data_IF_810137019461
#
_entry.id   IF_810137019461
#
_cell.length_a   1.000
_cell.length_b   1.000
_cell.length_c   1.000
_cell.angle_alpha   90.00
_cell.angle_beta   90.00
_cell.angle_gamma   90.00
#
_symmetry.space_group_name_H-M   'P 1'
#
loop_
_entity.id
_entity.type
_entity.pdbx_description
1 polymer ?
#
# COMPACT_ATOMS: atom_id res chain seq x y z
N UNK A 1 43.22 -9.25 28.35
CA UNK A 1 42.31 -8.01 27.95
C UNK A 1 41.75 -7.44 28.91
N UNK A 2 41.81 -6.24 29.39
CA UNK A 2 41.07 -6.02 30.49
C UNK A 2 39.53 -5.63 30.85
N UNK A 3 39.06 -6.08 32.01
CA UNK A 3 37.90 -6.35 32.13
C UNK A 3 36.66 -4.37 31.80
N UNK A 4 38.05 -3.74 32.31
CA UNK A 4 37.52 -2.22 31.99
C UNK A 4 37.21 -1.78 30.53
N UNK A 5 37.91 -2.33 29.50
CA UNK A 5 37.95 -2.25 27.98
C UNK A 5 36.39 -3.38 27.27
N UNK A 6 36.06 -4.18 28.24
CA UNK A 6 34.93 -4.97 27.97
C UNK A 6 33.55 -4.25 28.63
N UNK A 7 33.89 -3.92 29.64
CA UNK A 7 32.41 -3.08 29.90
C UNK A 7 32.22 -1.49 29.41
N UNK A 8 33.67 -0.93 29.12
CA UNK A 8 33.59 0.23 28.21
C UNK A 8 33.05 0.34 26.17
N UNK A 9 33.13 -1.22 25.80
CA UNK A 9 32.59 -1.79 24.81
C UNK A 9 30.98 -2.27 25.09
N UNK A 10 30.27 -2.33 25.75
CA UNK A 10 29.36 -2.95 26.23
C UNK A 10 28.32 -1.54 26.54
N UNK A 11 29.14 -0.73 27.13
CA UNK A 11 28.42 0.53 27.52
C UNK A 11 28.00 1.10 26.01
N UNK A 12 28.82 1.39 24.93
CA UNK A 12 28.70 2.01 23.70
C UNK A 12 27.72 1.16 23.53
N UNK A 13 27.68 0.04 23.20
CA UNK A 13 26.62 -0.79 22.22
C UNK A 13 25.72 -0.76 22.99
N UNK A 14 25.52 -0.84 24.43
CA UNK A 14 23.95 -0.39 24.68
C UNK A 14 23.61 1.07 24.74
N UNK A 15 24.55 2.28 24.61
CA UNK A 15 24.08 3.42 24.16
C UNK A 15 23.57 3.39 23.16
N UNK A 16 24.53 2.73 21.89
CA UNK A 16 24.53 2.78 20.63
C UNK A 16 22.94 2.35 20.27
N UNK A 17 22.42 1.18 20.81
CA UNK A 17 21.36 0.40 20.60
C UNK A 17 20.30 1.25 21.18
N UNK A 18 20.42 2.48 22.47
CA UNK A 18 19.72 2.49 23.05
C UNK A 18 18.99 4.10 21.52
N UNK A 19 20.27 4.68 21.40
CA UNK A 19 20.16 6.20 20.59
C UNK A 19 20.36 5.77 19.23
N UNK A 20 20.40 4.45 18.78
CA UNK A 20 20.34 4.50 17.50
C UNK A 20 18.59 4.97 16.43
N UNK A 21 18.11 4.04 17.59
CA UNK A 21 16.72 4.23 17.18
C UNK A 21 16.35 6.51 17.01
N UNK A 22 17.29 7.16 17.97
CA UNK A 22 16.69 8.38 18.13
C UNK A 22 17.86 8.69 16.85
N UNK A 23 19.06 8.49 16.62
CA UNK A 23 19.73 8.74 15.09
C UNK A 23 19.00 8.52 14.28
N UNK A 24 18.43 7.65 13.84
CA UNK A 24 17.83 7.10 12.90
C UNK A 24 16.67 7.95 12.66
N UNK A 25 15.84 8.53 13.52
CA UNK A 25 14.92 9.05 13.49
C UNK A 25 14.80 10.66 13.37
N UNK A 26 15.97 11.03 14.38
CA UNK A 26 16.73 12.64 13.77
C UNK A 26 17.39 12.80 12.55
N UNK A 27 18.37 11.23 12.11
CA UNK A 27 18.05 11.66 10.19
C UNK A 27 16.99 11.35 9.17
N UNK A 28 16.10 10.77 10.19
CA UNK A 28 14.86 10.31 9.13
C UNK A 28 14.08 11.88 9.07
N UNK A 29 13.77 12.35 9.93
CA UNK A 29 13.76 14.21 10.99
C UNK A 29 14.41 15.15 10.12
N UNK A 30 15.44 14.73 9.54
CA UNK A 30 16.39 15.99 8.52
C UNK A 30 16.73 17.00 9.74
N UNK A 31 17.10 16.60 10.76
CA UNK A 31 17.50 17.57 11.93
C UNK A 31 18.90 16.99 12.33
N UNK A 32 19.56 16.36 11.13
CA UNK A 32 20.96 16.37 11.25
C UNK A 32 21.66 17.17 10.07
N UNK A 33 23.11 18.01 10.43
CA UNK A 33 23.22 19.32 10.28
C UNK A 33 23.81 18.73 8.69
N UNK A 34 23.91 17.69 8.16
CA UNK A 34 24.40 17.86 7.18
C UNK A 34 23.34 16.77 5.59
N UNK A 35 22.36 17.26 6.18
CA UNK A 35 21.01 16.36 4.99
C UNK A 35 20.67 17.07 3.65
N UNK A 36 20.82 16.43 2.74
CA UNK A 36 20.43 17.17 1.58
C UNK A 36 18.66 16.38 1.15
N UNK A 37 18.22 15.97 2.39
CA UNK A 37 17.01 15.52 2.37
C UNK A 37 16.28 16.36 2.81
N UNK A 38 14.90 16.56 2.85
CA UNK A 38 14.56 17.80 3.92
C UNK A 38 13.66 17.39 4.78
N UNK A 39 13.61 18.45 5.70
CA UNK A 39 12.87 18.29 6.90
C UNK A 39 11.84 17.13 7.17
N UNK A 40 11.91 16.24 7.58
CA UNK A 40 11.73 15.49 8.92
C UNK A 40 10.12 14.81 9.07
N UNK A 41 9.75 13.72 8.27
CA UNK A 41 9.26 12.33 8.88
C UNK A 41 9.76 11.28 7.76
N UNK A 42 9.86 10.39 8.46
CA UNK A 42 10.84 9.29 7.27
C UNK A 42 9.40 8.71 6.39
N UNK A 43 8.11 9.23 6.31
CA UNK A 43 6.84 9.10 5.41
C UNK A 43 6.99 10.66 4.97
N UNK A 44 6.87 10.73 3.93
CA UNK A 44 6.28 11.85 2.96
C UNK A 44 4.81 12.25 2.42
N UNK A 45 4.29 13.33 1.79
CA UNK A 45 3.07 13.66 1.41
C UNK A 45 2.87 12.56 0.39
N UNK A 46 4.25 12.74 -0.50
CA UNK A 46 3.96 12.01 -1.97
C UNK A 46 3.80 10.31 -1.44
N UNK A 47 4.21 9.82 -0.81
CA UNK A 47 4.20 8.46 -0.18
C UNK A 47 2.39 8.37 0.29
N UNK A 48 1.80 9.03 0.96
CA UNK A 48 0.27 9.27 1.37
C UNK A 48 -0.51 9.41 -0.30
N UNK A 49 -0.09 10.11 -1.07
CA UNK A 49 -0.70 9.86 -2.35
C UNK A 49 -0.57 8.77 -3.05
N UNK A 50 0.77 8.50 -3.28
CA UNK A 50 0.79 6.72 -3.78
C UNK A 50 -0.32 5.56 -3.16
N UNK A 51 -0.16 5.74 -1.66
CA UNK A 51 -1.23 4.75 -1.02
C UNK A 51 -2.67 5.16 -1.61
N UNK A 52 -2.92 6.14 -1.66
CA UNK A 52 -4.21 6.86 -2.15
C UNK A 52 -4.53 6.33 -3.64
N UNK A 53 -3.40 6.13 -4.37
CA UNK A 53 -3.45 5.92 -6.00
C UNK A 53 -3.46 4.46 -5.91
N UNK A 54 -2.93 3.77 -5.32
CA UNK A 54 -3.04 2.27 -4.84
C UNK A 54 -4.81 1.97 -4.88
N UNK A 55 -5.34 2.47 -3.82
CA UNK A 55 -6.59 2.85 -3.38
C UNK A 55 -7.49 2.05 -4.25
N UNK A 56 -7.42 3.79 -4.50
CA UNK A 56 -8.33 3.97 -6.34
C UNK A 56 -8.45 2.92 -7.37
N UNK A 57 -7.29 2.55 -7.66
CA UNK A 57 -6.87 1.46 -8.91
C UNK A 57 -7.19 0.69 -8.48
N UNK A 58 -7.19 -0.25 -6.89
CA UNK A 58 -7.60 -1.31 -6.50
C UNK A 58 -9.08 -1.43 -6.17
N UNK A 59 -9.38 -0.66 -6.13
CA UNK A 59 -11.33 -0.40 -5.88
C UNK A 59 -11.62 -0.17 -7.06
N UNK A 60 -11.41 0.05 -8.26
CA UNK A 60 -11.36 0.36 -9.78
C UNK A 60 -11.49 -1.00 -9.91
N UNK A 61 -10.97 -2.20 -9.95
CA UNK A 61 -10.59 -3.32 -10.57
C UNK A 61 -12.52 -4.32 -10.36
N UNK A 62 -12.84 -4.57 -11.25
CA UNK A 62 -13.94 -5.56 -11.27
C UNK A 62 -13.48 -7.10 -10.32
N UNK A 63 -14.83 -7.21 -9.64
CA UNK A 63 -14.25 -8.59 -9.01
C UNK A 63 -15.75 -9.39 -9.21
N UNK A 64 -16.62 -9.60 -10.32
CA UNK A 64 -17.62 -10.36 -11.48
C UNK A 64 -16.84 -10.95 -12.27
N UNK A 65 -17.02 -11.80 -12.66
CA UNK A 65 -16.88 -12.49 -14.13
C UNK A 65 -17.53 -11.50 -15.31
N UNK A 66 -18.61 -10.59 -15.00
CA UNK A 66 -19.09 -9.92 -16.15
C UNK A 66 -18.22 -8.74 -16.12
N UNK A 67 -17.99 -8.59 -15.05
CA UNK A 67 -16.71 -7.09 -15.04
C UNK A 67 -15.50 -7.13 -15.50
N UNK A 68 -14.98 -8.02 -15.28
CA UNK A 68 -13.83 -8.94 -15.66
C UNK A 68 -13.89 -9.28 -17.74
N UNK A 69 -14.85 -9.42 -17.90
CA UNK A 69 -14.87 -9.82 -19.20
C UNK A 69 -14.97 -8.47 -19.75
N UNK A 70 -16.04 -7.76 -19.51
CA UNK A 70 -16.05 -6.02 -20.03
C UNK A 70 -14.77 -5.63 -19.99
N UNK A 71 -14.03 -6.06 -19.00
CA UNK A 71 -12.79 -5.20 -18.91
C UNK A 71 -11.90 -5.83 -19.49
N UNK A 72 -11.44 -7.23 -19.67
CA UNK A 72 -10.36 -7.81 -20.57
C UNK A 72 -10.91 -7.45 -21.99
N UNK A 73 -11.95 -7.93 -22.69
CA UNK A 73 -12.81 -7.82 -23.59
C UNK A 73 -11.93 -8.54 -24.73
N UNK A 74 -12.17 -10.28 -24.14
CA UNK A 74 -11.06 -11.03 -24.93
C UNK A 74 -12.16 -11.63 -26.23
N UNK A 75 -11.88 -11.65 -27.12
CA UNK A 75 -12.68 -12.53 -28.45
C UNK A 75 -12.54 -14.03 -28.45
N UNK A 76 -11.05 -14.61 -27.88
CA UNK A 76 -10.31 -15.68 -27.77
C UNK A 76 -10.02 -15.94 -26.89
N UNK A 77 -9.69 -17.17 -26.56
CA UNK A 77 -7.93 -17.95 -25.67
C UNK A 77 -6.87 -17.10 -25.81
N UNK A 78 -6.76 -17.01 -25.09
CA UNK A 78 -4.90 -16.02 -25.07
C UNK A 78 -4.13 -16.86 -24.42
N UNK A 79 -4.60 -18.15 -23.93
CA UNK A 79 -3.46 -19.24 -23.49
C UNK A 79 -3.25 -19.22 -21.99
N UNK A 80 -2.59 -20.18 -21.52
CA UNK A 80 -2.59 -20.66 -20.34
C UNK A 80 -2.57 -19.43 -19.13
N UNK A 81 -3.03 -19.16 -18.26
CA UNK A 81 -3.09 -18.24 -16.86
C UNK A 81 -3.82 -17.06 -17.34
N UNK A 82 -4.59 -17.08 -18.31
CA UNK A 82 -5.41 -16.16 -19.25
C UNK A 82 -7.35 -15.86 -18.91
N UNK A 83 -7.22 -17.07 -18.13
CA UNK A 83 -8.78 -17.11 -18.76
C UNK A 83 -9.24 -16.19 -17.35
N UNK A 84 -10.93 -15.96 -17.91
CA UNK A 84 -11.28 -14.49 -16.84
C UNK A 84 -11.34 -14.77 -15.75
N UNK A 85 -11.21 -16.23 -14.86
CA UNK A 85 -11.13 -16.78 -13.68
C UNK A 85 -9.87 -16.32 -12.98
N UNK A 86 -9.03 -16.51 -13.90
CA UNK A 86 -7.65 -16.17 -13.46
C UNK A 86 -7.26 -14.75 -13.34
N UNK A 87 -7.70 -13.43 -13.89
CA UNK A 87 -7.84 -12.63 -13.67
C UNK A 87 -9.13 -11.66 -12.58
N UNK A 88 -9.88 -12.32 -12.47
CA UNK A 88 -11.30 -12.07 -11.67
C UNK A 88 -10.28 -12.23 -10.32
N UNK A 89 -9.31 -13.81 -10.02
CA UNK A 89 -8.97 -14.07 -9.05
C UNK A 89 -7.65 -13.00 -8.24
N UNK A 90 -7.20 -12.41 -8.98
CA UNK A 90 -5.82 -11.11 -9.04
C UNK A 90 -6.38 -10.04 -8.79
N UNK A 91 -7.64 -9.79 -9.77
CA UNK A 91 -8.38 -8.46 -9.15
C UNK A 91 -9.02 -8.41 -7.99
N UNK A 92 -9.54 -9.63 -7.61
CA UNK A 92 -10.39 -9.74 -6.13
C UNK A 92 -9.27 -9.90 -4.98
N UNK A 93 -8.45 -10.14 -5.19
CA UNK A 93 -7.07 -10.25 -4.31
C UNK A 93 -6.73 -8.88 -4.03
N UNK A 94 -6.64 -8.27 -5.36
CA UNK A 94 -6.19 -6.46 -5.06
C UNK A 94 -7.14 -5.44 -4.36
N UNK A 95 -8.01 -5.91 -4.97
CA UNK A 95 -9.70 -5.03 -4.38
C UNK A 95 -9.85 -5.05 -3.10
N UNK A 96 -9.69 -6.27 -2.56
CA UNK A 96 -9.93 -6.58 -1.29
C UNK A 96 -8.62 -5.96 -0.01
N UNK A 97 -7.91 -6.13 -0.77
CA UNK A 97 -6.64 -5.51 0.10
C UNK A 97 -6.53 -3.97 0.05
N UNK A 98 -6.70 -3.41 -1.15
CA UNK A 98 -6.89 -1.96 -1.59
C UNK A 98 -8.27 -1.09 -0.40
N UNK A 99 -9.65 -1.87 -0.20
CA UNK A 99 -10.38 -1.63 0.84
C UNK A 99 -10.19 -1.67 1.89
N UNK A 100 -9.05 -1.89 2.24
CA UNK A 100 -8.34 -2.32 3.88
C UNK A 100 -7.68 -0.81 4.24
N UNK A 101 -7.55 -0.15 3.22
CA UNK A 101 -6.44 1.14 3.51
C UNK A 101 -7.37 2.08 4.35
N UNK A 102 -8.62 2.58 3.97
CA UNK A 102 -8.97 3.47 4.02
C UNK A 102 -9.93 3.47 5.77
N UNK A 103 -10.13 2.54 6.12
CA UNK A 103 -10.18 1.80 7.56
C UNK A 103 -9.03 1.83 8.46
N UNK A 104 -7.97 1.82 7.86
CA UNK A 104 -6.24 2.57 8.86
C UNK A 104 -5.89 3.43 8.89
N UNK A 105 -5.85 4.37 7.41
CA UNK A 105 -5.94 5.95 7.38
C UNK A 105 -7.19 6.57 8.53
N UNK A 106 -7.90 6.39 8.48
CA UNK A 106 -9.06 6.75 9.59
C UNK A 106 -8.47 6.61 11.16
N UNK A 107 -8.01 5.55 11.01
CA UNK A 107 -7.28 5.01 12.32
C UNK A 107 -5.94 5.36 12.85
N UNK A 108 -5.44 5.81 11.71
CA UNK A 108 -4.15 6.16 12.02
C UNK A 108 -4.41 7.26 12.43
N UNK A 109 -5.06 8.62 11.45
CA UNK A 109 -5.34 9.41 12.32
C UNK A 109 -6.23 10.05 13.49
N UNK A 110 -6.70 9.26 13.43
CA UNK A 110 -7.57 9.11 15.20
C UNK A 110 -6.56 8.89 16.59
N UNK A 111 -5.86 8.14 16.14
CA UNK A 111 -4.81 7.68 17.17
C UNK A 111 -3.97 8.86 17.77
N UNK A 112 -3.56 9.20 16.22
CA UNK A 112 -2.06 10.26 16.21
C UNK A 112 -2.82 11.35 17.06
N UNK A 113 -4.37 12.10 16.59
CA UNK A 113 -4.41 13.18 17.38
C UNK A 113 -4.81 12.83 18.93
N UNK A 114 -5.38 11.66 18.54
CA UNK A 114 -5.22 11.21 20.84
C UNK A 114 -4.24 11.36 21.15
N UNK A 115 -3.14 10.53 20.29
CA UNK A 115 -1.37 10.92 21.23
C UNK A 115 -0.79 12.07 20.86
N UNK A 116 -1.06 12.94 20.28
CA UNK A 116 -0.53 14.11 20.33
C UNK A 116 -1.61 15.40 22.06
N UNK A 117 -2.71 14.90 21.59
CA UNK A 117 -3.51 15.61 22.60
C UNK A 117 -3.38 15.30 24.01
N UNK A 118 -2.73 14.15 24.39
CA UNK A 118 -2.24 13.23 25.46
C UNK A 118 -0.98 13.44 26.07
N UNK A 119 -0.23 14.05 25.11
CA UNK A 119 1.59 14.33 25.42
C UNK A 119 0.88 16.23 25.41
N UNK A 120 0.21 16.68 25.09
CA UNK A 120 0.07 17.73 25.37
C UNK A 120 -0.54 18.24 27.47
N UNK A 121 -1.22 17.21 28.08
CA UNK A 121 -1.77 16.93 29.25
C UNK A 121 -0.68 16.22 29.64
N UNK A 122 -0.28 15.26 29.49
CA UNK A 122 1.01 15.00 30.43
C UNK A 122 2.46 15.86 30.65
N UNK A 123 2.52 16.58 29.73
CA UNK A 123 3.46 17.33 30.10
C UNK A 123 3.50 18.40 30.47
N UNK A 124 1.86 19.02 30.58
CA UNK A 124 1.48 20.17 31.26
C UNK A 124 1.65 19.50 32.68
N UNK A 125 1.15 18.24 32.96
CA UNK A 125 0.94 18.12 34.55
C UNK A 125 2.43 17.29 34.59
N UNK A 126 3.20 16.99 34.36
CA UNK A 126 4.60 16.92 34.96
C UNK A 126 5.44 18.05 35.34
N UNK A 127 4.72 19.35 34.38
CA UNK A 127 5.26 20.34 35.12
C UNK A 127 5.11 21.43 36.39
N UNK A 128 3.43 21.18 35.82
CA UNK A 128 3.27 21.50 37.66
C UNK A 128 3.27 20.38 38.90
N UNK A 129 3.72 19.09 38.81
CA UNK A 129 4.19 18.29 39.66
C UNK A 129 5.52 19.40 39.88
N UNK A 130 6.45 19.08 38.88
CA UNK A 130 7.63 19.83 38.84
C UNK A 130 7.49 20.92 39.81
N UNK A 131 6.86 21.71 39.50
CA UNK A 131 7.25 23.51 40.02
C UNK A 131 6.37 23.15 41.86
N UNK A 132 4.95 22.20 41.80
CA UNK A 132 4.76 22.17 43.50
C UNK A 132 6.04 21.33 44.23
N UNK A 133 7.00 20.22 43.53
CA UNK A 133 7.62 20.20 44.26
C UNK A 133 9.43 21.30 44.96
N UNK A 134 8.89 21.90 43.80
CA UNK A 134 10.23 22.74 43.91
C UNK A 134 10.04 23.95 44.93
N UNK A 135 8.74 24.32 44.67
CA UNK A 135 8.21 25.49 45.88
C UNK A 135 8.20 24.80 47.27
N UNK A 136 7.95 23.58 46.96
CA UNK A 136 8.01 22.40 48.51
C UNK A 136 9.02 22.76 48.89
N UNK A 137 10.24 22.48 48.10
CA UNK A 137 12.13 22.64 48.68
C UNK A 137 11.91 24.31 49.20
N UNK A 138 11.98 24.96 48.47
CA UNK A 138 12.07 26.36 48.60
C UNK A 138 12.05 26.77 50.02
N UNK A 139 10.42 26.56 50.52
CA UNK A 139 10.03 27.21 51.56
C UNK A 139 10.89 26.57 52.78
N UNK A 140 12.03 25.36 53.19
CA UNK A 140 12.54 24.49 53.79
C UNK A 140 11.74 23.56 54.07
N UNK A 141 10.42 23.48 53.95
CA UNK A 141 8.94 22.93 54.43
C UNK A 141 8.82 21.16 54.54
N UNK A 142 9.95 20.54 53.87
CA UNK A 142 9.82 19.06 53.42
C UNK A 142 9.68 18.21 54.90
N UNK A 143 10.88 18.24 55.29
CA UNK A 143 11.47 17.76 57.17
C UNK A 143 10.66 18.22 57.89
N UNK A 144 10.00 19.67 57.79
CA UNK A 144 9.44 20.07 58.97
C UNK A 144 8.03 19.84 58.89
N UNK A 145 7.13 19.60 57.83
CA UNK A 145 5.93 19.28 57.28
C UNK A 145 5.85 17.19 57.22
N UNK A 146 6.80 16.61 57.27
CA UNK A 146 6.76 15.36 57.32
C UNK A 146 6.29 14.51 56.11
N UNK A 147 6.77 15.66 55.22
CA UNK A 147 6.28 14.90 53.67
C UNK A 147 8.04 14.05 53.08
N UNK A 148 7.40 12.74 53.58
CA UNK A 148 8.74 11.65 53.08
C UNK A 148 8.19 10.84 52.14
N UNK A 149 6.86 10.45 51.81
CA UNK A 149 6.27 9.91 50.47
C UNK A 149 5.51 10.39 49.70
N UNK A 150 5.01 9.80 48.39
CA UNK A 150 3.73 10.07 47.98
C UNK A 150 2.42 10.29 48.54
N UNK A 151 2.44 9.71 49.72
CA UNK A 151 1.04 9.97 50.21
C UNK A 151 1.08 11.25 51.27
N UNK A 152 2.27 11.86 51.20
CA UNK A 152 2.40 13.00 51.83
C UNK A 152 2.33 14.16 51.29
N UNK A 153 2.78 13.80 49.93
CA UNK A 153 2.71 14.95 48.81
C UNK A 153 1.00 15.36 48.41
N UNK A 154 0.21 13.76 48.58
CA UNK A 154 -0.98 13.87 48.61
C UNK A 154 -1.78 14.66 49.20
N UNK A 155 -1.42 15.04 50.73
CA UNK A 155 -1.85 15.77 51.76
C UNK A 155 -1.90 17.09 51.14
N UNK A 156 -0.30 17.44 50.55
CA UNK A 156 -0.26 18.78 50.59
C UNK A 156 -1.77 19.54 49.32
N UNK A 157 -1.89 18.80 48.25
CA UNK A 157 -2.57 19.38 47.26
C UNK A 157 -4.39 19.62 48.14
N UNK A 158 -4.22 19.45 49.17
CA UNK A 158 -5.67 19.80 50.02
C UNK A 158 -5.12 21.43 50.71
N UNK A 159 -4.18 21.21 50.75
CA UNK A 159 -3.25 23.28 51.33
C UNK A 159 -3.33 23.71 50.29
N UNK A 160 -2.96 23.51 49.10
CA UNK A 160 -2.30 24.11 47.59
C UNK A 160 -3.55 24.95 46.69
N UNK A 161 -4.85 24.77 47.11
CA UNK A 161 -6.24 25.49 46.58
C UNK A 161 -6.04 25.49 45.15
N UNK A 162 -6.95 26.84 44.71
CA UNK A 162 -6.88 26.62 43.51
C UNK A 162 -6.07 26.90 42.20
N UNK A 163 -4.85 26.80 42.75
CA UNK A 163 -3.40 27.05 41.34
C UNK A 163 -2.90 25.79 40.81
N UNK A 164 -3.74 25.14 41.08
CA UNK A 164 -3.75 23.98 40.36
C UNK A 164 -4.45 23.41 38.66
N UNK A 165 -3.75 23.43 37.94
CA UNK A 165 -4.55 23.90 36.30
C UNK A 165 -5.88 22.97 36.01
N UNK A 166 -7.11 23.41 35.59
CA UNK A 166 -8.13 22.48 34.92
C UNK A 166 -7.37 21.87 33.87
N UNK A 167 -7.54 20.58 33.85
CA UNK A 167 -6.51 19.72 33.05
C UNK A 167 -7.34 19.10 31.91
N UNK A 168 -8.92 19.99 32.15
CA UNK A 168 -9.41 19.49 30.80
C UNK A 168 -9.98 17.29 30.37
N UNK A 169 -10.83 17.53 31.99
CA UNK A 169 -11.40 16.22 31.78
C UNK A 169 -12.60 16.13 31.75
N UNK A 170 -13.09 14.80 31.32
CA UNK A 170 -14.77 14.98 31.36
C UNK A 170 -15.51 15.04 32.74
N UNK A 171 -16.37 15.61 32.79
CA UNK A 171 -17.75 15.56 34.01
C UNK A 171 -17.37 15.05 35.51
N UNK A 172 -17.20 13.44 34.57
CA UNK A 172 -17.11 12.49 35.73
C UNK A 172 -15.95 12.29 36.60
N UNK A 173 -14.89 12.79 35.72
CA UNK A 173 -13.36 12.46 36.00
C UNK A 173 -13.27 14.10 36.69
N UNK A 174 -13.62 15.01 36.80
CA UNK A 174 -13.65 16.38 36.95
C UNK A 174 -14.04 16.28 39.29
N UNK A 175 -15.15 15.13 39.30
CA UNK A 175 -15.67 15.30 40.81
C UNK A 175 -14.59 14.21 41.88
N UNK A 176 -13.74 13.38 40.77
CA UNK A 176 -12.63 12.73 41.43
C UNK A 176 -11.35 13.34 41.38
N UNK A 177 -11.12 14.84 41.24
CA UNK A 177 -10.10 15.92 40.75
C UNK A 177 -9.62 15.95 42.37
N UNK A 178 -10.28 16.07 43.64
CA UNK A 178 -9.79 16.27 44.25
C UNK A 178 -9.12 15.36 45.10
N UNK A 179 -8.51 14.43 44.46
CA UNK A 179 -7.32 12.98 44.98
C UNK A 179 -6.52 13.33 43.47
N UNK A 180 -5.39 13.56 44.07
CA UNK A 180 -3.47 13.61 43.31
C UNK A 180 -3.82 12.31 42.81
N UNK A 181 -4.03 11.40 43.87
CA UNK A 181 -3.43 9.59 44.08
C UNK A 181 -4.42 9.41 42.61
N UNK A 182 -5.90 9.48 42.51
CA UNK A 182 -6.67 8.83 42.17
C UNK A 182 -5.94 9.70 40.45
N UNK A 183 -5.99 11.10 40.36
CA UNK A 183 -5.23 11.45 38.71
C UNK A 183 -4.11 10.66 38.47
N UNK A 184 -3.00 10.56 38.96
CA UNK A 184 -2.01 9.81 38.97
C UNK A 184 -2.31 8.54 38.57
N UNK A 185 -3.14 8.04 38.88
CA UNK A 185 -3.33 6.39 38.88
C UNK A 185 -3.91 6.36 37.27
N UNK A 186 -5.12 7.45 36.90
CA UNK A 186 -5.31 7.53 35.40
C UNK A 186 -4.67 8.07 34.69
N UNK A 187 -4.09 9.01 34.97
CA UNK A 187 -2.46 9.12 33.67
C UNK A 187 -1.72 7.69 33.48
N UNK A 188 -1.18 6.87 34.37
CA UNK A 188 -0.95 5.33 34.36
C UNK A 188 -1.91 4.49 33.16
N UNK A 189 -2.71 4.64 33.56
CA UNK A 189 -3.79 4.07 32.83
C UNK A 189 -4.08 4.53 31.86
N UNK A 190 -3.67 5.78 31.00
CA UNK A 190 -3.80 6.36 29.96
C UNK A 190 -2.86 6.03 29.15
N UNK A 191 -1.78 6.20 30.21
CA UNK A 191 -0.18 5.52 29.01
C UNK A 191 -0.43 4.13 28.74
N UNK A 192 -0.86 3.37 29.15
CA UNK A 192 -0.92 1.68 28.58
C UNK A 192 -1.83 1.94 27.74
N UNK A 193 -3.24 2.55 28.11
CA UNK A 193 -4.22 2.44 26.85
C UNK A 193 -3.41 2.96 25.86
N UNK A 194 -2.50 4.26 25.30
CA UNK A 194 -2.05 4.80 24.48
C UNK A 194 -0.85 3.91 23.54
N UNK A 195 -0.05 3.22 24.62
CA UNK A 195 0.65 1.94 24.12
C UNK A 195 -0.11 1.21 23.63
N UNK A 196 -1.01 0.74 23.83
CA UNK A 196 -1.75 -0.74 23.10
C UNK A 196 -2.37 -0.05 21.58
N UNK A 197 -3.30 1.47 22.22
CA UNK A 197 -3.35 1.94 20.73
C UNK A 197 -2.06 2.15 19.32
N UNK A 198 -1.04 2.02 20.09
CA UNK A 198 0.13 2.71 18.80
C UNK A 198 0.45 1.17 18.61
N UNK A 199 0.28 -0.13 19.25
CA UNK A 199 0.57 -0.87 18.98
C UNK A 199 -0.08 -1.90 17.97
N UNK A 200 -1.63 -1.80 17.91
CA UNK A 200 -2.55 -1.66 17.39
C UNK A 200 -2.33 -1.50 15.88
N UNK A 201 -1.98 -0.51 15.34
CA UNK A 201 -1.79 0.46 14.35
C UNK A 201 -0.83 -0.15 13.87
N UNK A 202 0.40 -0.73 14.32
CA UNK A 202 1.80 -1.44 14.17
C UNK A 202 1.35 -2.65 13.47
N UNK A 203 0.79 -2.97 14.16
CA UNK A 203 -0.09 -4.66 13.83
C UNK A 203 -0.68 -4.20 12.42
N UNK A 204 -1.75 -3.34 12.24
CA UNK A 204 -2.53 -3.30 11.14
C UNK A 204 -1.47 -2.81 9.56
N UNK A 205 -0.23 -2.12 10.27
CA UNK A 205 0.34 -1.68 9.18
C UNK A 205 1.03 -3.06 8.69
N UNK A 206 1.80 -3.41 9.56
CA UNK A 206 2.61 -5.03 9.42
C UNK A 206 1.76 -5.87 8.36
N UNK A 207 0.63 -6.36 8.64
CA UNK A 207 -0.16 -7.16 8.14
C UNK A 207 -0.53 -6.96 6.64
N UNK A 208 -0.95 -5.27 6.69
CA UNK A 208 -1.37 -4.86 5.22
C UNK A 208 0.21 -5.18 4.44
N UNK A 209 1.20 -4.15 4.76
CA UNK A 209 2.67 -4.68 4.35
C UNK A 209 3.27 -6.00 3.64
N UNK A 210 2.81 -6.56 4.49
CA UNK A 210 3.20 -7.78 4.48
C UNK A 210 1.98 -9.06 3.19
N UNK A 211 1.18 -8.36 3.11
CA UNK A 211 -0.29 -8.91 2.44
C UNK A 211 0.17 -8.22 0.84
N UNK A 212 0.88 -6.86 0.82
CA UNK A 212 1.69 -6.44 -0.68
C UNK A 212 2.55 -7.41 -1.19
N UNK A 213 3.69 -7.45 -0.18
CA UNK A 213 4.77 -8.04 -0.37
C UNK A 213 4.31 -9.65 -1.24
N UNK A 214 3.46 -10.38 0.15
CA UNK A 214 3.65 -12.25 0.04
C UNK A 214 2.30 -12.32 -0.76
N UNK A 215 1.21 -11.26 -1.72
CA UNK A 215 0.27 -12.17 -1.38
C UNK A 215 -0.18 -10.89 -3.14
N UNK A 216 -0.56 -9.92 -3.17
CA UNK A 216 -0.77 -8.97 -3.89
C UNK A 216 0.52 -8.96 -5.01
N UNK A 217 1.54 -8.63 -4.83
CA UNK A 217 2.18 -8.20 -6.03
C UNK A 217 2.73 -9.92 -6.58
N UNK A 218 3.11 -10.72 -5.85
CA UNK A 218 3.11 -11.64 -6.54
C UNK A 218 1.95 -12.70 -7.85
N UNK A 219 0.87 -12.31 -7.43
CA UNK A 219 -0.52 -12.26 -7.69
C UNK A 219 -0.45 -11.55 -9.15
N UNK A 220 -0.06 -10.35 -8.90
CA UNK A 220 -0.23 -9.41 -10.32
C UNK A 220 1.01 -9.54 -11.15
N UNK A 221 2.32 -10.16 -11.08
CA UNK A 221 3.33 -10.13 -11.39
C UNK A 221 2.86 -11.67 -12.06
N UNK A 222 2.30 -12.53 -11.78
CA UNK A 222 2.27 -13.77 -11.83
C UNK A 222 0.62 -13.53 -13.67
N UNK A 223 0.28 -13.16 -13.37
CA UNK A 223 -0.32 -12.31 -14.53
C UNK A 223 0.38 -11.68 -15.37
N UNK A 224 1.23 -11.00 -15.35
CA UNK A 224 2.09 -10.18 -16.09
C UNK A 224 2.99 -11.20 -16.77
N UNK A 225 3.53 -12.21 -15.81
CA UNK A 225 4.43 -13.47 -16.48
C UNK A 225 3.44 -14.09 -17.45
N UNK A 226 2.08 -14.06 -17.31
CA UNK A 226 1.01 -14.96 -18.24
C UNK A 226 0.75 -14.21 -19.39
N UNK A 227 0.64 -12.48 -19.23
CA UNK A 227 0.38 -12.19 -20.27
C UNK A 227 1.68 -12.03 -21.66
N UNK A 228 2.87 -11.83 -21.05
CA UNK A 228 4.02 -11.93 -21.63
C UNK A 228 4.76 -12.84 -22.23
N UNK A 229 4.22 -13.73 -21.87
CA UNK A 229 4.03 -15.79 -22.57
C UNK A 229 2.92 -15.95 -23.02
N UNK A 230 1.81 -15.15 -23.64
CA UNK A 230 1.16 -15.40 -24.77
C UNK A 230 1.31 -16.59 -25.63
N UNK A 231 0.57 -17.30 -26.28
CA UNK A 231 1.29 -17.95 -27.88
C UNK A 231 0.48 -17.20 -28.94
N UNK A 232 0.12 -16.14 -28.42
CA UNK A 232 -1.23 -15.55 -29.65
C UNK A 232 0.30 -15.09 -30.58
N UNK A 233 1.01 -14.01 -30.14
CA UNK A 233 2.09 -13.65 -31.06
C UNK A 233 2.54 -14.58 -32.00
N UNK A 234 2.70 -15.68 -31.22
CA UNK A 234 3.58 -16.99 -32.31
C UNK A 234 2.24 -17.14 -33.16
N UNK A 235 1.49 -17.85 -32.82
CA UNK A 235 -0.54 -18.51 -33.86
C UNK A 235 -0.31 -17.14 -34.61
N UNK A 236 -0.50 -16.16 -34.58
CA UNK A 236 -1.15 -14.68 -35.77
C UNK A 236 0.09 -14.78 -36.78
N UNK A 237 1.60 -14.80 -35.92
CA UNK A 237 2.29 -14.61 -36.89
C UNK A 237 2.20 -16.20 -37.76
N UNK A 238 2.15 -17.26 -37.71
CA UNK A 238 1.58 -18.41 -37.94
C UNK A 238 0.71 -18.55 -39.11
N UNK A 239 0.22 -18.06 -38.66
CA UNK A 239 -1.65 -17.33 -39.50
C UNK A 239 -1.30 -17.03 -40.68
N UNK A 240 -0.97 -15.83 -40.80
CA UNK A 240 -0.41 -14.86 -40.94
C UNK A 240 0.31 -15.43 -42.65
N UNK A 241 1.23 -16.15 -42.25
CA UNK A 241 2.05 -16.59 -42.99
C UNK A 241 0.79 -18.01 -44.16
N UNK A 242 0.26 -18.94 -43.49
CA UNK A 242 -1.12 -19.21 -43.66
C UNK A 242 -1.66 -18.68 -45.11
N UNK A 243 -2.06 -17.40 -44.47
CA UNK A 243 -3.08 -16.31 -45.63
C UNK A 243 -2.45 -16.16 -46.75
N UNK A 244 -0.56 -15.81 -46.68
CA UNK A 244 -0.13 -15.54 -47.72
C UNK A 244 0.01 -16.40 -48.38
N UNK A 245 0.73 -17.52 -47.75
CA UNK A 245 1.16 -18.98 -49.35
C UNK A 245 -0.25 -19.24 -50.21
N UNK A 246 -1.37 -19.01 -48.97
CA UNK A 246 -2.77 -19.71 -49.80
C UNK A 246 -3.11 -18.35 -51.19
N UNK A 247 -2.82 -17.21 -50.54
CA UNK A 247 -3.23 -16.26 -51.12
C UNK A 247 -2.46 -16.05 -52.78
N UNK A 248 -1.17 -17.11 -52.31
CA UNK A 248 -0.60 -17.25 -53.59
C UNK A 248 -0.98 -18.55 -54.68
N UNK A 249 -1.16 -19.47 -53.84
CA UNK A 249 -1.90 -20.90 -54.26
C UNK A 249 -3.21 -20.43 -55.27
N UNK A 250 -3.63 -19.63 -54.47
CA UNK A 250 -5.26 -18.32 -55.22
C UNK A 250 -5.24 -17.86 -56.58
N UNK A 251 -4.37 -17.19 -56.47
CA UNK A 251 -3.46 -16.60 -57.62
C UNK A 251 -3.15 -17.63 -58.53
N UNK A 252 -2.47 -18.74 -58.56
CA UNK A 252 -2.14 -19.53 -59.80
C UNK A 252 -3.40 -20.16 -59.83
N UNK A 253 -4.08 -20.71 -59.16
CA UNK A 253 -5.30 -21.51 -59.79
C UNK A 253 -6.48 -20.73 -60.60
N UNK A 254 -6.36 -19.23 -60.22
CA UNK A 254 -6.95 -18.19 -61.11
C UNK A 254 -6.28 -18.39 -62.45
N UNK A 255 -5.25 -17.73 -62.83
CA UNK A 255 -3.97 -17.81 -63.38
C UNK A 255 -4.64 -19.56 -65.01
N UNK A 256 -4.30 -20.82 -64.03
CA UNK A 256 -4.65 -21.91 -64.44
C UNK A 256 -6.31 -21.90 -64.84
N UNK A 257 -7.22 -21.14 -64.36
CA UNK A 257 -8.92 -21.20 -64.49
C UNK A 257 -9.12 -20.80 -65.64
N UNK A 258 -8.51 -19.31 -65.96
CA UNK A 258 -8.37 -18.47 -67.06
C UNK A 258 -8.06 -19.01 -68.70
N UNK A 259 -6.58 -19.74 -68.42
CA UNK A 259 -5.79 -20.64 -69.75
C UNK A 259 -7.09 -21.74 -69.58
N UNK A 260 -7.29 -22.25 -69.04
CA UNK A 260 -8.06 -23.32 -69.19
C UNK A 260 -9.56 -22.97 -69.99
N UNK A 261 -10.21 -22.19 -69.33
CA UNK A 261 -11.21 -21.62 -70.24
C UNK A 261 -11.07 -20.76 -71.76
N UNK A 262 -9.97 -19.89 -71.68
CA UNK A 262 -9.48 -19.46 -72.94
C UNK A 262 -9.11 -20.65 -73.90
N UNK A 263 -8.43 -22.39 -73.69
CA UNK A 263 -8.03 -23.41 -74.87
C UNK A 263 -9.41 -23.78 -74.74
N UNK A 264 -10.33 -24.24 -73.99
CA UNK A 264 -11.63 -24.91 -74.40
C UNK A 264 -12.92 -23.61 -75.06
N UNK A 265 -12.36 -22.67 -75.20
CA UNK A 265 -13.04 -21.18 -76.17
C UNK A 265 -12.30 -21.52 -77.92
N UNK A 266 -11.12 -21.62 -77.95
CA UNK A 266 -10.18 -22.33 -78.66
C UNK A 266 -10.48 -23.60 -79.24
N UNK A 267 -10.56 -24.34 -78.46
CA UNK A 267 -11.04 -25.84 -79.28
C UNK A 267 -12.62 -25.87 -79.82
N UNK A 268 -13.61 -25.03 -79.38
CA UNK A 268 -15.03 -25.18 -79.67
C UNK A 268 -14.48 -24.15 -81.08
N UNK A 269 -14.09 -23.04 -81.01
CA UNK A 269 -14.17 -22.50 -82.54
C UNK A 269 -13.48 -22.49 -83.31
N UNK A 270 -12.39 -24.24 -83.08
CA UNK A 270 -12.16 -25.22 -84.84
C UNK A 270 -13.54 -26.02 -85.29
N UNK A 271 -14.74 -25.47 -85.03
CA UNK A 271 -15.83 -26.13 -86.00
C UNK A 271 -16.32 -27.68 -86.05
N UNK A 272 -15.44 -28.36 -85.81
CA UNK A 272 -15.45 -29.56 -85.90
C UNK A 272 -15.95 -30.78 -84.89
N UNK A 273 -16.42 -31.69 -85.29
CA UNK A 273 -16.54 -32.81 -84.03
C UNK A 273 -15.87 -33.29 -82.97
N UNK A 274 -14.31 -33.25 -83.57
CA UNK A 274 -13.51 -33.49 -82.35
C UNK A 274 -12.86 -31.84 -81.60
N UNK A 275 -13.14 -31.06 -81.82
CA UNK A 275 -13.19 -30.01 -81.44
C UNK A 275 -14.13 -29.61 -80.16
N UNK A 276 -15.23 -29.98 -80.83
CA UNK A 276 -16.46 -29.81 -79.74
C UNK A 276 -16.36 -30.89 -78.46
N UNK A 277 -16.34 -32.47 -78.85
CA UNK A 277 -15.75 -33.33 -77.68
C UNK A 277 -14.52 -32.53 -76.44
N UNK A 278 -13.15 -31.83 -77.36
CA UNK A 278 -12.17 -31.26 -76.86
C UNK A 278 -13.01 -30.06 -75.73
N UNK A 279 -13.64 -29.20 -76.08
CA UNK A 279 -14.00 -28.16 -75.39
C UNK A 279 -14.70 -28.74 -74.24
N UNK A 280 -15.60 -30.34 -74.28
CA UNK A 280 -16.00 -30.77 -73.09
C UNK A 280 -15.28 -30.86 -72.02
N UNK A 281 -14.05 -31.86 -72.54
CA UNK A 281 -13.17 -32.03 -71.43
C UNK A 281 -12.69 -31.06 -70.69
N UNK A 282 -11.85 -30.22 -71.55
CA UNK A 282 -11.72 -28.89 -70.90
C UNK A 282 -12.54 -28.20 -69.98
N UNK A 283 -13.47 -28.24 -70.41
CA UNK A 283 -14.55 -27.44 -69.48
C UNK A 283 -14.87 -27.97 -68.08
N UNK A 284 -14.82 -29.27 -67.99
CA UNK A 284 -14.84 -30.17 -66.66
C UNK A 284 -13.52 -30.04 -66.05
N UNK A 285 -12.06 -30.19 -66.25
CA UNK A 285 -11.28 -29.30 -65.94
C UNK A 285 -11.02 -28.47 -65.19
N UNK A 286 -12.06 -27.17 -65.91
CA UNK A 286 -12.24 -25.87 -65.36
C UNK A 286 -12.83 -25.76 -64.56
N UNK A 287 -13.64 -26.64 -64.87
CA UNK A 287 -14.73 -26.54 -63.44
C UNK A 287 -14.43 -27.22 -61.90
N UNK A 288 -13.54 -28.19 -62.11
CA UNK A 288 -12.58 -28.55 -60.83
C UNK A 288 -11.86 -27.95 -60.41
N UNK A 289 -11.02 -26.70 -60.92
CA UNK A 289 -10.17 -25.38 -60.49
C UNK A 289 -10.87 -24.54 -60.18
N UNK A 290 -12.05 -24.28 -60.82
CA UNK A 290 -13.14 -23.37 -60.09
C UNK A 290 -13.52 -23.78 -59.02
N UNK A 291 -13.65 -25.26 -58.59
CA UNK A 291 -14.15 -25.91 -57.22
C UNK A 291 -12.96 -25.43 -56.14
N UNK A 292 -12.28 -26.11 -56.81
CA UNK A 292 -10.82 -25.87 -55.93
C UNK A 292 -10.78 -24.53 -55.24
N UNK A 293 -10.34 -23.40 -56.52
CA UNK A 293 -10.34 -22.19 -56.21
C UNK A 293 -11.13 -21.49 -55.29
N UNK A 294 -12.50 -22.02 -55.35
CA UNK A 294 -13.41 -21.27 -54.49
C UNK A 294 -13.48 -21.71 -52.93
N UNK A 295 -13.36 -22.97 -53.13
CA UNK A 295 -12.91 -24.01 -51.83
C UNK A 295 -11.28 -23.46 -50.90
N UNK A 296 -10.62 -22.72 -51.89
CA UNK A 296 -9.28 -21.88 -51.11
C UNK A 296 -9.71 -20.53 -50.72
N UNK A 297 -10.42 -19.83 -51.46
CA UNK A 297 -10.66 -18.60 -51.19
C UNK A 297 -11.90 -18.81 -49.63
N UNK A 298 -12.57 -19.61 -49.21
CA UNK A 298 -13.64 -20.01 -48.31
C UNK A 298 -12.69 -20.29 -47.39
N UNK A 299 -11.94 -20.83 -47.00
CA UNK A 299 -10.71 -21.18 -46.05
C UNK A 299 -9.90 -19.55 -45.96
N UNK A 300 -9.48 -19.30 -46.69
CA UNK A 300 -9.22 -17.81 -46.55
C UNK A 300 -9.66 -16.66 -46.28
N UNK A 301 -11.14 -16.59 -45.89
CA UNK A 301 -12.59 -16.02 -45.53
C UNK A 301 -12.10 -16.22 -44.02
N UNK A 302 -12.41 -17.54 -43.75
CA UNK A 302 -12.31 -18.13 -42.35
C UNK A 302 -10.95 -18.08 -41.63
N UNK A 303 -10.09 -17.95 -42.16
CA UNK A 303 -8.67 -17.25 -41.63
C UNK A 303 -8.18 -16.23 -41.45
N UNK A 304 -9.11 -15.09 -42.30
CA UNK A 304 -8.33 -13.54 -42.26
C UNK A 304 -9.59 -13.08 -41.25
N UNK A 305 -11.09 -13.84 -40.15
CA UNK A 305 -11.67 -13.40 -39.44
C UNK A 305 -10.80 -14.18 -38.35
N UNK A 306 -10.24 -15.13 -38.22
CA UNK A 306 -9.39 -15.72 -37.07
C UNK A 306 -8.21 -15.29 -36.61
N UNK A 307 -6.93 -14.59 -37.93
CA UNK A 307 -6.54 -14.07 -37.47
C UNK A 307 -7.06 -12.32 -37.23
N UNK A 308 -7.91 -11.86 -37.39
CA UNK A 308 -8.66 -10.64 -36.88
C UNK A 308 -9.21 -10.67 -35.12
N UNK A 309 -10.03 -11.50 -35.03
CA UNK A 309 -10.25 -12.26 -33.64
C UNK A 309 -9.14 -12.02 -32.96
N UNK A 310 -7.74 -12.21 -33.19
CA UNK A 310 -6.65 -13.31 -32.36
C UNK A 310 -6.31 -11.66 -32.31
N UNK A 311 -5.36 -11.19 -33.40
CA UNK A 311 -5.11 -9.32 -32.96
C UNK A 311 -5.35 -8.51 -32.18
N UNK A 312 -6.74 -8.59 -32.07
CA UNK A 312 -7.69 -7.86 -31.39
C UNK A 312 -7.70 -8.07 -30.17
N UNK A 313 -7.54 -9.57 -29.97
CA UNK A 313 -7.66 -10.17 -28.19
C UNK A 313 -6.26 -10.06 -27.64
N UNK A 314 -5.03 -9.57 -28.85
CA UNK A 314 -3.35 -9.69 -28.54
C UNK A 314 -3.15 -8.10 -27.66
N UNK A 315 -3.99 -7.06 -28.64
CA UNK A 315 -4.43 -5.69 -28.97
C UNK A 315 -4.54 -5.41 -26.96
N UNK A 316 -5.95 -5.83 -26.97
CA UNK A 316 -6.52 -6.14 -25.60
C UNK A 316 -5.64 -6.61 -24.11
N UNK A 317 -5.28 -7.32 -24.68
CA UNK A 317 -4.32 -8.06 -23.94
C UNK A 317 -3.10 -7.36 -23.48
N UNK A 318 -2.80 -6.87 -24.29
CA UNK A 318 -1.59 -5.69 -24.44
C UNK A 318 -1.95 -4.25 -23.63
N UNK A 319 -3.18 -3.90 -23.76
CA UNK A 319 -3.89 -3.10 -22.62
C UNK A 319 -3.36 -3.08 -21.25
N UNK A 320 -4.11 -4.47 -21.03
CA UNK A 320 -4.57 -4.95 -19.96
C UNK A 320 -3.00 -5.06 -19.31
N UNK A 321 -2.07 -5.51 -19.78
CA UNK A 321 -0.54 -5.41 -19.05
C UNK A 321 0.19 -4.57 -19.01
N UNK A 322 0.05 -3.06 -19.56
CA UNK A 322 0.04 -1.69 -19.21
C UNK A 322 -0.57 -1.08 -17.60
N UNK A 323 -2.10 -1.85 -18.07
CA UNK A 323 -2.45 -1.19 -17.09
C UNK A 323 -2.19 -2.06 -15.17
N UNK A 324 -1.61 -3.26 -15.31
CA UNK A 324 -0.70 -4.11 -14.68
C UNK A 324 0.23 -3.73 -14.34
N UNK A 325 0.67 -3.23 -14.88
CA UNK A 325 2.38 -2.77 -14.65
C UNK A 325 2.37 -1.65 -14.23
N UNK A 326 1.51 -0.70 -14.17
CA UNK A 326 1.20 0.70 -13.90
C UNK A 326 0.59 0.35 -12.10
N UNK A 327 -0.33 -0.69 -11.96
CA UNK A 327 -0.63 -1.15 -10.69
C UNK A 327 0.45 -1.99 -10.02
N UNK A 328 1.19 -2.57 -10.23
CA UNK A 328 2.72 -3.47 -9.91
C UNK A 328 3.05 -2.05 -9.50
N UNK A 329 3.72 -1.09 -9.90
CA UNK A 329 4.36 0.38 -9.25
C UNK A 329 3.34 1.01 -8.20
N UNK A 330 2.31 0.89 -8.49
CA UNK A 330 1.30 1.32 -7.54
C UNK A 330 1.91 0.84 -5.98
N UNK A 331 1.89 -0.78 -6.03
CA UNK A 331 2.27 -1.51 -5.24
C UNK A 331 3.45 -1.38 -4.86
N UNK A 332 4.23 -1.46 -5.36
CA UNK A 332 5.92 -1.28 -4.83
C UNK A 332 6.01 0.30 -4.17
N UNK A 333 4.88 1.60 -4.52
CA UNK A 333 5.47 2.48 -4.00
C UNK A 333 4.21 2.53 -2.67
N UNK A 334 3.11 1.93 -2.79
CA UNK A 334 2.52 1.64 -1.33
C UNK A 334 2.98 0.91 -0.25
N UNK A 335 3.64 -0.18 -0.74
CA UNK A 335 5.01 -1.02 0.09
C UNK A 335 5.72 -0.01 1.00
N UNK A 336 6.31 0.42 0.26
CA UNK A 336 7.52 1.66 0.57
C UNK A 336 6.68 3.02 1.58
N UNK A 337 5.58 3.30 1.36
CA UNK A 337 5.25 3.77 2.07
C UNK A 337 4.28 3.66 3.47
N UNK A 338 3.75 2.25 3.11
CA UNK A 338 3.43 1.20 4.25
C UNK A 338 4.50 0.93 5.36
N UNK A 339 6.14 0.58 4.75
CA UNK A 339 7.29 0.85 5.59
C UNK A 339 7.50 1.41 5.89
N UNK A 340 7.52 3.10 6.16
CA UNK A 340 7.99 3.82 6.09
C UNK A 340 6.76 4.09 7.49
N UNK A 341 5.40 4.32 6.86
CA UNK A 341 4.49 4.34 8.08
C UNK A 341 4.56 3.58 9.75
N UNK A 342 5.31 2.47 9.31
CA UNK A 342 5.53 1.58 10.17
C UNK A 342 6.47 1.41 11.23
N UNK A 343 8.13 2.30 10.22
CA UNK A 343 8.94 3.04 10.98
C UNK A 343 8.51 4.41 11.62
N UNK A 344 7.30 5.22 11.40
CA UNK A 344 6.76 6.38 12.51
C UNK A 344 6.61 5.59 13.13
N UNK A 345 5.32 4.89 13.46
CA UNK A 345 4.64 4.12 14.36
C UNK A 345 5.22 3.38 15.69
N UNK A 346 6.66 2.89 14.97
CA UNK A 346 7.05 1.90 15.80
C UNK A 346 8.05 2.50 16.74
N UNK A 347 8.30 3.88 16.21
CA UNK A 347 8.89 4.90 17.23
C UNK A 347 8.41 5.36 17.74
N UNK A 348 6.82 5.99 17.66
CA UNK A 348 6.11 6.21 18.74
C UNK A 348 5.81 5.10 19.47
N UNK A 349 5.74 4.08 19.40
CA UNK A 349 5.03 2.70 20.45
C UNK A 349 6.41 2.69 21.34
N UNK A 350 7.91 2.99 20.60
CA UNK A 350 9.11 2.58 21.67
C UNK A 350 8.98 3.74 22.90
N UNK A 351 8.58 4.83 22.51
CA UNK A 351 8.83 5.63 23.17
C UNK A 351 7.21 5.35 24.15
N UNK A 352 6.42 4.79 24.11
CA UNK A 352 5.43 4.93 24.61
C UNK A 352 5.46 3.61 25.55
N UNK A 353 6.02 2.79 25.22
CA UNK A 353 6.89 1.64 26.17
C UNK A 353 7.62 1.63 27.17
N UNK A 354 8.67 2.77 26.56
CA UNK A 354 9.40 3.31 27.66
C UNK A 354 8.71 3.72 28.97
N UNK A 355 7.71 4.73 28.39
CA UNK A 355 6.88 5.87 29.49
C UNK A 355 5.87 4.57 30.24
N UNK A 356 5.79 3.65 29.69
CA UNK A 356 5.17 2.65 30.70
C UNK A 356 5.76 1.79 31.26
N UNK A 357 7.27 1.66 30.51
CA UNK A 357 7.77 0.89 32.03
C UNK A 357 8.43 1.58 33.32
N UNK A 358 8.59 2.83 32.80
CA UNK A 358 9.22 3.89 33.92
C UNK A 358 7.46 4.05 35.15
N UNK A 359 6.34 4.22 34.35
CA UNK A 359 4.84 4.53 34.96
C UNK A 359 4.44 3.22 36.15
N UNK A 360 5.08 1.45 35.74
CA UNK A 360 4.86 0.68 36.47
C UNK A 360 5.54 0.47 37.33
N UNK A 361 7.16 1.44 37.41
CA UNK A 361 7.65 1.66 38.54
C UNK A 361 7.49 2.25 40.07
N UNK A 362 6.12 3.24 38.90
CA UNK A 362 6.01 4.22 40.24
C UNK A 362 4.99 3.47 41.21
N UNK A 363 4.62 3.46 43.11
CA UNK A 363 4.27 2.40 43.90
C UNK A 363 3.25 3.98 45.09
N UNK A 364 2.70 3.43 45.60
CA UNK A 364 2.10 4.83 46.33
C UNK A 364 3.08 4.26 47.54
N UNK A 365 3.90 3.81 48.10
CA UNK A 365 5.20 3.79 49.08
C UNK A 365 6.55 4.57 48.45
N UNK A 366 6.31 4.88 47.27
CA UNK A 366 7.29 5.92 46.82
C UNK A 366 7.63 6.98 47.68
N UNK A 367 9.08 7.32 47.68
CA UNK A 367 9.42 8.78 48.11
C UNK A 367 8.94 10.01 47.52
N UNK A 368 8.73 10.87 47.76
CA UNK A 368 8.15 12.03 46.72
C UNK A 368 9.31 12.70 46.32
N UNK A 369 10.47 12.93 46.46
CA UNK A 369 11.45 12.85 45.30
C UNK A 369 12.21 11.95 44.81
N UNK A 370 11.36 10.78 44.67
CA UNK A 370 11.95 9.29 44.03
C UNK A 370 10.66 9.61 42.86
N UNK A 371 9.40 10.15 43.26
CA UNK A 371 8.09 9.73 42.47
C UNK A 371 8.44 11.26 41.18
N UNK A 372 8.85 12.17 41.80
CA UNK A 372 9.41 13.16 41.14
C UNK A 372 9.83 12.79 40.11
N UNK A 373 11.15 11.94 40.20
CA UNK A 373 12.26 11.99 39.20
C UNK A 373 12.00 11.09 38.16
N UNK A 374 10.77 9.54 39.16
CA UNK A 374 10.39 8.73 38.18
C UNK A 374 9.02 9.50 37.32
N UNK A 375 8.40 9.83 37.68
CA UNK A 375 7.22 10.39 36.82
C UNK A 375 8.09 11.65 35.71
N UNK A 376 8.96 12.41 36.49
CA UNK A 376 9.80 12.68 34.86
C UNK A 376 10.16 12.02 34.03
N UNK A 377 10.49 11.05 34.28
CA UNK A 377 10.65 9.63 33.08
C UNK A 377 9.68 9.28 32.36
N UNK A 378 8.28 9.29 33.19
CA UNK A 378 7.18 8.36 32.71
C UNK A 378 6.76 10.14 31.28
N UNK A 379 6.85 11.08 31.91
CA UNK A 379 6.34 12.27 31.00
C UNK A 379 7.58 12.78 29.78
N UNK A 380 8.91 12.77 30.38
CA UNK A 380 10.03 12.96 28.86
C UNK A 380 9.73 12.46 27.32
N UNK A 381 8.94 11.01 27.56
CA UNK A 381 8.59 9.99 26.13
C UNK A 381 7.66 11.29 25.79
N UNK A 382 7.05 11.27 26.13
CA UNK A 382 5.69 12.05 25.43
C UNK A 382 6.02 13.52 24.58
N UNK A 383 7.02 14.40 25.11
CA UNK A 383 7.47 15.36 24.40
C UNK A 383 7.87 15.09 22.88
N UNK A 384 8.50 13.73 22.80
CA UNK A 384 8.79 13.68 21.40
C UNK A 384 7.69 13.01 20.77
N UNK A 385 6.91 11.75 21.27
CA UNK A 385 5.20 11.45 20.72
C UNK A 385 4.32 12.88 20.24
N UNK A 386 4.22 14.23 21.15
CA UNK A 386 3.68 14.91 20.49
C UNK A 386 4.10 15.61 19.03
N UNK A 387 5.36 15.71 19.42
CA UNK A 387 6.05 16.65 18.17
C UNK A 387 5.67 15.47 16.54
N UNK A 388 5.55 14.18 16.89
CA UNK A 388 6.43 13.19 16.33
C UNK A 388 4.73 12.98 15.65
N UNK A 389 3.84 13.20 16.75
CA UNK A 389 2.55 12.88 15.85
C UNK A 389 1.99 13.89 15.47
N UNK A 390 2.56 15.00 15.66
CA UNK A 390 2.16 16.51 14.94
C UNK A 390 2.28 16.44 13.72
N UNK A 391 3.56 16.24 13.51
CA UNK A 391 4.03 15.93 12.58
C UNK A 391 3.41 15.41 11.32
N UNK A 392 3.33 13.83 11.91
CA UNK A 392 2.21 13.00 11.10
C UNK A 392 0.87 13.54 10.47
N UNK A 393 0.41 14.35 11.46
CA UNK A 393 -1.62 14.79 10.93
C UNK A 393 -0.73 15.74 9.82
N UNK A 394 0.09 16.93 9.97
CA UNK A 394 0.39 17.74 9.39
C UNK A 394 1.01 17.23 7.58
N UNK A 395 1.52 16.03 7.58
CA UNK A 395 1.68 14.82 6.56
C UNK A 395 0.65 14.27 5.67
N UNK A 396 -0.35 14.63 6.63
CA UNK A 396 -1.53 13.86 6.29
C UNK A 396 -2.46 14.54 6.01
N UNK A 397 -2.43 16.20 6.66
CA UNK A 397 -3.36 17.18 5.97
C UNK A 397 -2.87 17.71 4.46
N UNK A 398 -1.11 18.00 4.55
CA UNK A 398 -0.47 17.98 2.89
C UNK A 398 -1.28 16.76 2.05
N UNK A 399 -1.07 15.65 2.05
CA UNK A 399 -1.82 14.67 1.36
C UNK A 399 -2.97 14.68 0.99
N UNK A 400 -3.56 14.87 2.02
CA UNK A 400 -5.37 14.94 1.49
C UNK A 400 -5.65 16.39 0.39
N UNK A 401 -4.77 17.42 0.83
CA UNK A 401 -5.05 18.59 0.08
C UNK A 401 -4.52 18.50 -1.37
N UNK A 402 -3.18 17.52 -1.26
CA UNK A 402 -3.06 17.57 -3.14
C UNK A 402 -3.85 16.26 -3.01
N UNK A 403 -4.48 15.37 -2.65
CA UNK A 403 -5.10 14.47 -3.09
C UNK A 403 -6.64 15.00 -3.63
N UNK A 404 -7.13 16.08 -2.96
CA UNK A 404 -8.39 16.99 -3.40
C UNK A 404 -8.32 18.09 -4.64
N UNK A 405 -6.61 18.39 -4.70
CA UNK A 405 -6.73 19.16 -5.70
C UNK A 405 -6.09 18.25 -7.06
N UNK A 406 -5.86 17.51 -7.11
CA UNK A 406 -5.73 16.35 -8.15
C UNK A 406 -7.55 15.52 -8.76
N UNK A 407 -8.64 16.26 -7.97
CA UNK A 407 -9.57 15.28 -8.16
C UNK A 407 -10.07 13.86 -7.69
N UNK A 408 -9.19 13.54 -6.70
CA UNK A 408 -8.87 12.41 -6.63
C UNK A 408 -9.64 11.84 -5.61
N UNK A 409 -10.83 12.83 -4.87
CA UNK A 409 -11.83 12.87 -4.00
C UNK A 409 -13.05 12.82 -4.59
N UNK A 410 -13.71 11.27 -4.22
CA UNK A 410 -14.85 10.56 -3.79
C UNK A 410 -15.06 9.19 -4.15
N UNK A 411 -15.09 8.22 -3.14
CA UNK A 411 -15.76 7.47 -2.92
C UNK A 411 -16.26 7.22 -1.27
#
# INVERSE_FOLDING_TARGET
MNQAAYDDDAKDFIDDAINAPKIFINASAGRAENSTRGKGVALTKAELVQLRLYEIAGLQLPTDLKGVENYLNFETYAGPGLLLENFQHTFTIVHNHAKRWNPICVKIKAVGSELKVFAGHIVLFGKAIANAIDEIKGNQRLSDLGIDTVEDLMRVQAELGPDFPDIGFDSADKEAANDFGHFVKQMLKKVEQKQKDAQEINQLLFDFGNDLSLTVRPEIHQRLQAISNTPLTAEIKSLAGVIEQRALDIDEKTKEYKKAVEDSLKAASSLNVYGLGMAIYIGVEAEKIRTERNRLKALQEIDIGTLGIKDRTLYNLNRVKLDMQDLELLVIDADTATKNLITVWNAMSIYANKSLEEANEIDDAMKARLFAAHFGFVVEPWVSIGKDADALLDVFREADDEIKSLGLNNN
#
